data_IF_575603995884
#
_entry.id   IF_575603995884
#
_cell.length_a   1.000
_cell.length_b   1.000
_cell.length_c   1.000
_cell.angle_alpha   90.00
_cell.angle_beta   90.00
_cell.angle_gamma   90.00
#
_symmetry.space_group_name_H-M   'P 1'
#
loop_
_entity.id
_entity.type
_entity.pdbx_description
1 polymer ?
#
# COMPACT_ATOMS: atom_id res chain seq x y z
N UNK A 1 -14.19 -13.54 20.98
CA UNK A 1 -13.48 -12.05 20.55
C UNK A 1 -14.09 -11.65 19.64
N UNK A 2 -14.59 -10.49 20.20
CA UNK A 2 -15.52 -9.29 19.33
C UNK A 2 -14.60 -8.72 18.63
N UNK A 3 -14.46 -8.90 17.37
CA UNK A 3 -13.68 -8.69 16.41
C UNK A 3 -14.41 -7.02 16.06
N UNK A 4 -12.90 -6.42 15.62
CA UNK A 4 -13.58 -5.14 14.96
C UNK A 4 -14.23 -4.96 13.50
N UNK A 5 -15.55 -4.90 13.18
CA UNK A 5 -16.05 -4.94 12.21
C UNK A 5 -16.02 -3.73 11.33
N UNK A 6 -15.67 -3.61 10.13
CA UNK A 6 -15.76 -2.18 9.01
C UNK A 6 -15.66 -2.92 7.85
N UNK A 7 -16.78 -2.21 7.27
CA UNK A 7 -16.16 -2.34 5.17
C UNK A 7 -15.11 -1.43 5.02
N UNK A 8 -14.21 -2.12 4.24
CA UNK A 8 -13.50 -1.11 3.12
C UNK A 8 -13.96 -1.16 1.71
N UNK A 9 -14.34 -0.05 1.73
CA UNK A 9 -14.58 0.17 -0.03
C UNK A 9 -13.63 0.41 -0.98
N UNK A 10 -13.30 -0.43 -1.60
CA UNK A 10 -11.85 0.01 -2.88
C UNK A 10 -12.14 0.48 -3.95
N UNK A 11 -12.34 1.59 -4.96
CA UNK A 11 -13.31 2.00 -5.64
C UNK A 11 -11.88 1.90 -7.00
N UNK A 12 -11.16 0.90 -7.11
CA UNK A 12 -10.20 0.60 -8.20
C UNK A 12 -10.93 0.57 -9.50
N UNK A 13 -10.47 1.15 -10.69
CA UNK A 13 -11.02 1.10 -11.94
C UNK A 13 -9.90 0.96 -12.96
N UNK A 14 -8.90 0.95 -12.82
CA UNK A 14 -7.99 0.37 -13.97
C UNK A 14 -6.80 -0.71 -13.02
N UNK A 15 -6.33 -1.24 -14.25
CA UNK A 15 -5.02 -2.10 -14.03
C UNK A 15 -3.97 -1.34 -14.08
N UNK A 16 -2.92 -1.20 -13.96
CA UNK A 16 -1.77 -0.92 -14.66
C UNK A 16 -0.29 -1.40 -14.63
N UNK A 17 -0.29 -2.37 -15.19
CA UNK A 17 0.94 -3.59 -15.46
C UNK A 17 2.23 -2.95 -15.79
N UNK A 18 3.53 -2.88 -14.69
CA UNK A 18 4.61 -3.16 -15.14
C UNK A 18 5.48 -3.84 -15.19
N UNK A 19 5.93 -4.19 -16.52
CA UNK A 19 6.93 -5.22 -16.50
C UNK A 19 7.88 -5.43 -16.84
N UNK A 20 8.75 -5.50 -16.02
CA UNK A 20 10.43 -5.42 -16.12
C UNK A 20 11.08 -7.06 -16.55
N UNK A 21 10.43 -7.66 -16.64
CA UNK A 21 10.67 -8.97 -17.21
C UNK A 21 11.86 -9.20 -17.93
N UNK A 22 13.31 -9.74 -18.21
CA UNK A 22 13.57 -9.73 -19.26
C UNK A 22 13.20 -11.08 -20.89
N UNK A 23 13.73 -10.83 -21.65
CA UNK A 23 13.32 -11.15 -22.67
C UNK A 23 13.08 -12.47 -23.21
N UNK A 24 14.52 -13.53 -22.36
CA UNK A 24 14.56 -14.60 -22.19
C UNK A 24 13.68 -15.52 -20.94
N UNK A 25 12.76 -14.15 -20.34
CA UNK A 25 12.08 -14.91 -19.32
C UNK A 25 10.56 -15.11 -19.53
N UNK A 26 9.69 -15.86 -18.17
CA UNK A 26 8.57 -16.12 -18.96
C UNK A 26 8.10 -14.95 -18.94
N UNK A 27 7.13 -14.48 -19.91
CA UNK A 27 6.40 -13.30 -20.24
C UNK A 27 5.07 -12.99 -19.44
N UNK A 28 5.18 -13.46 -17.87
CA UNK A 28 3.84 -13.55 -17.34
C UNK A 28 3.19 -12.35 -17.36
N UNK A 29 3.74 -11.01 -17.08
CA UNK A 29 3.08 -9.78 -17.49
C UNK A 29 2.49 -9.30 -18.74
N UNK A 30 3.30 -9.62 -20.05
CA UNK A 30 2.84 -9.33 -21.43
C UNK A 30 1.51 -10.29 -21.63
N UNK A 31 1.68 -11.97 -21.07
CA UNK A 31 0.24 -12.74 -21.15
C UNK A 31 -1.05 -12.50 -19.81
N UNK A 32 -0.62 -11.56 -19.05
CA UNK A 32 -1.68 -11.30 -18.26
C UNK A 32 -2.58 -10.14 -18.84
N UNK A 33 -1.61 -9.05 -19.80
CA UNK A 33 -2.16 -7.86 -20.31
C UNK A 33 -2.92 -8.46 -21.37
N UNK A 34 -2.36 -9.26 -22.07
CA UNK A 34 -3.62 -10.07 -23.26
C UNK A 34 -4.49 -10.35 -23.14
N UNK A 35 -4.42 -11.56 -21.81
CA UNK A 35 -5.58 -12.25 -21.22
C UNK A 35 -6.65 -11.69 -20.96
N UNK A 36 -6.30 -10.46 -19.98
CA UNK A 36 -7.40 -9.27 -19.50
C UNK A 36 -7.82 -7.75 -20.33
N UNK A 37 -6.71 -7.82 -21.70
CA UNK A 37 -7.50 -7.19 -22.59
C UNK A 37 -8.62 -7.74 -23.27
N UNK A 38 -8.67 -9.30 -23.70
CA UNK A 38 -9.68 -9.72 -24.41
C UNK A 38 -10.77 -10.12 -23.33
N UNK A 39 -10.89 -10.03 -21.89
CA UNK A 39 -11.38 -10.20 -21.00
C UNK A 39 -12.38 -8.78 -20.96
N UNK A 40 -11.79 -8.10 -20.48
CA UNK A 40 -12.11 -6.93 -20.42
C UNK A 40 -13.70 -6.14 -21.32
N UNK A 41 -12.43 -6.66 -22.37
CA UNK A 41 -13.42 -6.17 -24.06
C UNK A 41 -14.83 -6.89 -24.01
N UNK A 42 -14.62 -8.27 -23.83
CA UNK A 42 -16.03 -8.97 -23.94
C UNK A 42 -16.91 -8.90 -22.70
N UNK A 43 -16.42 -7.96 -21.63
CA UNK A 43 -17.88 -7.27 -20.71
C UNK A 43 -18.00 -5.97 -20.93
N UNK A 44 -17.58 -5.17 -22.23
CA UNK A 44 -17.56 -3.83 -22.13
C UNK A 44 -16.73 -3.09 -21.07
N UNK A 45 -15.24 -3.05 -20.75
CA UNK A 45 -14.38 -2.67 -20.09
C UNK A 45 -13.24 -2.55 -20.68
N UNK A 46 -13.54 -1.85 -22.14
CA UNK A 46 -12.47 -1.54 -22.69
C UNK A 46 -11.39 -1.10 -22.07
N UNK A 47 -10.12 -0.94 -22.11
CA UNK A 47 -9.28 0.59 -21.69
C UNK A 47 -9.44 0.21 -19.88
N UNK A 48 -9.81 -1.09 -19.27
CA UNK A 48 -9.72 -1.25 -18.24
C UNK A 48 -7.98 -1.61 -17.97
N UNK A 49 -7.29 -1.77 -18.68
CA UNK A 49 -6.06 -2.83 -18.45
C UNK A 49 -4.71 -1.85 -19.49
N UNK A 50 -3.91 -1.07 -18.90
CA UNK A 50 -2.84 -0.95 -19.44
C UNK A 50 -1.51 -1.52 -18.94
N UNK A 51 -0.68 -1.53 -20.33
CA UNK A 51 0.53 -2.07 -19.68
C UNK A 51 2.08 -1.39 -19.98
N UNK A 52 3.01 -1.62 -19.48
CA UNK A 52 3.82 -0.79 -19.69
C UNK A 52 5.37 -1.99 -19.22
N UNK A 53 5.98 -1.86 -20.64
CA UNK A 53 7.28 -2.49 -20.30
C UNK A 53 8.27 -1.64 -19.86
N UNK A 54 9.25 -1.96 -18.38
CA UNK A 54 10.06 -1.13 -17.98
C UNK A 54 11.55 -2.06 -18.48
N UNK A 55 12.38 -0.95 -19.22
CA UNK A 55 13.56 -1.30 -19.32
C UNK A 55 15.11 -0.46 -18.75
N UNK A 56 14.38 0.33 -18.01
CA UNK A 56 14.97 1.39 -16.64
C UNK A 56 14.58 1.64 -15.55
N UNK A 57 15.24 2.40 -14.93
CA UNK A 57 14.74 2.57 -13.74
C UNK A 57 13.98 4.28 -14.00
N UNK A 58 14.85 5.13 -14.94
CA UNK A 58 13.75 5.98 -15.19
C UNK A 58 12.30 5.82 -16.10
N UNK A 59 12.34 4.88 -16.70
CA UNK A 59 11.19 4.38 -17.36
C UNK A 59 10.23 4.60 -16.31
N UNK A 60 10.38 3.29 -15.13
CA UNK A 60 9.78 2.84 -14.52
C UNK A 60 9.04 3.98 -13.76
N UNK A 61 10.05 4.94 -12.85
CA UNK A 61 9.35 6.45 -12.47
C UNK A 61 8.89 7.25 -13.07
N UNK A 62 9.37 7.19 -14.45
CA UNK A 62 8.33 8.02 -15.33
C UNK A 62 6.62 7.82 -15.72
N UNK A 63 6.59 6.26 -15.74
CA UNK A 63 4.96 5.85 -15.74
C UNK A 63 4.69 5.99 -14.37
N UNK A 64 4.99 5.19 -13.21
CA UNK A 64 4.48 5.93 -11.94
C UNK A 64 3.79 7.61 -11.73
N UNK A 65 4.71 8.36 -12.75
CA UNK A 65 4.22 9.84 -12.45
C UNK A 65 3.22 9.92 -13.82
N UNK A 66 3.09 9.41 -14.48
CA UNK A 66 2.11 9.47 -15.72
C UNK A 66 0.82 9.35 -14.99
N UNK A 67 0.74 7.87 -14.33
CA UNK A 67 -0.24 7.15 -13.38
C UNK A 67 -0.64 8.27 -12.00
N UNK A 68 0.31 8.80 -11.81
CA UNK A 68 -0.16 9.91 -10.62
C UNK A 68 -0.43 11.12 -11.39
N UNK A 69 -0.29 11.35 -12.26
CA UNK A 69 -0.97 12.77 -13.21
C UNK A 69 -2.49 12.40 -13.54
N UNK A 70 -2.67 11.43 -13.63
CA UNK A 70 -3.99 10.68 -13.99
C UNK A 70 -4.64 10.52 -12.96
N UNK A 71 -4.07 10.12 -12.02
CA UNK A 71 -4.92 9.92 -10.52
C UNK A 71 -5.30 11.18 -9.87
N UNK A 72 -4.34 12.49 -10.34
CA UNK A 72 -4.73 13.80 -10.01
C UNK A 72 -6.09 14.50 -10.76
N UNK A 73 -6.35 13.84 -11.83
CA UNK A 73 -7.39 14.14 -12.10
C UNK A 73 -8.99 14.00 -11.80
N UNK A 74 -9.11 12.50 -10.63
CA UNK A 74 -10.03 12.81 -9.99
C UNK A 74 -10.86 10.73 -10.91
N UNK A 75 -10.15 10.65 -11.96
CA UNK A 75 -10.74 9.62 -13.14
C UNK A 75 -10.49 8.29 -12.71
N UNK A 76 -8.87 8.31 -12.36
CA UNK A 76 -8.15 6.99 -12.24
C UNK A 76 -7.94 6.70 -10.76
N UNK A 77 -8.45 5.42 -10.32
CA UNK A 77 -7.73 4.55 -9.06
C UNK A 77 -7.35 3.40 -9.20
N UNK A 78 -6.56 3.33 -9.42
CA UNK A 78 -5.55 2.00 -9.93
C UNK A 78 -5.18 1.22 -9.08
N UNK A 79 -5.15 -0.53 -9.46
CA UNK A 79 -3.97 -1.31 -9.18
C UNK A 79 -2.70 -1.04 -9.70
N UNK A 80 -1.67 -0.87 -8.79
CA UNK A 80 -0.60 -1.21 -9.50
C UNK A 80 -0.14 -2.65 -9.46
N UNK A 81 0.19 -3.11 -10.51
CA UNK A 81 0.88 -4.61 -10.64
C UNK A 81 1.89 -4.07 -11.45
N UNK A 82 3.27 -5.14 -10.65
CA UNK A 82 4.34 -5.76 -11.01
C UNK A 82 4.87 -6.82 -11.10
N UNK A 83 5.40 -6.87 -12.29
CA UNK A 83 6.03 -8.02 -13.05
C UNK A 83 7.51 -7.99 -13.15
N UNK A 84 8.13 -8.93 -11.78
CA UNK A 84 9.76 -8.85 -11.96
C UNK A 84 10.67 -9.29 -11.14
N UNK A 85 11.54 -8.92 -10.78
CA UNK A 85 12.26 -10.03 -9.77
C UNK A 85 12.48 -9.19 -8.38
N UNK A 86 12.64 -9.48 -7.63
CA UNK A 86 12.76 -8.95 -5.89
C UNK A 86 13.49 -9.52 -5.31
N UNK A 87 14.58 -8.96 -4.55
CA UNK A 87 15.64 -8.53 -3.61
C UNK A 87 15.23 -8.21 -2.36
N UNK A 88 15.01 -9.16 -1.05
CA UNK A 88 14.59 -8.41 0.15
C UNK A 88 15.85 -7.57 0.28
N UNK A 89 16.63 -6.95 0.44
CA UNK A 89 17.00 -5.82 1.17
C UNK A 89 17.30 -4.62 0.13
N UNK A 90 17.30 -4.96 -1.28
CA UNK A 90 17.97 -4.38 -2.55
C UNK A 90 16.42 -3.68 -3.52
N UNK A 91 15.12 -4.02 -2.91
CA UNK A 91 13.96 -4.05 -3.90
C UNK A 91 13.76 -4.68 -5.19
N UNK A 92 12.91 -4.29 -6.35
CA UNK A 92 13.02 -4.62 -7.20
C UNK A 92 14.12 -4.51 -8.22
N UNK A 93 14.32 -5.86 -8.89
CA UNK A 93 15.71 -5.52 -9.87
C UNK A 93 15.14 -5.31 -11.27
N UNK A 94 15.56 -4.59 -11.78
CA UNK A 94 15.81 -4.34 -13.74
C UNK A 94 16.59 -5.00 -14.25
N UNK A 95 16.21 -5.84 -14.83
CA UNK A 95 17.30 -7.21 -15.86
C UNK A 95 17.87 -6.18 -16.74
N UNK A 96 17.35 -5.87 -17.72
CA UNK A 96 17.52 -4.78 -18.87
C UNK A 96 18.48 -3.68 -18.66
N UNK A 97 18.07 -2.89 -17.34
CA UNK A 97 19.88 -2.58 -17.44
C UNK A 97 20.65 -2.75 -15.80
N UNK A 98 20.35 -3.86 -15.03
CA UNK A 98 21.22 -4.54 -14.26
C UNK A 98 21.18 -3.33 -13.06
N UNK A 99 20.10 -3.04 -12.84
CA UNK A 99 19.72 -1.69 -11.61
C UNK A 99 18.70 -2.28 -10.80
N UNK A 100 18.63 -1.90 -9.43
CA UNK A 100 17.48 -1.94 -8.28
C UNK A 100 17.02 -0.70 -8.09
N UNK A 101 15.43 -0.82 -7.67
CA UNK A 101 14.56 0.23 -7.12
C UNK A 101 14.38 -0.17 -5.76
N UNK A 102 15.07 0.45 -4.94
CA UNK A 102 15.03 -0.17 -3.78
C UNK A 102 13.34 0.05 -3.03
N UNK A 103 12.75 -0.43 -2.09
CA UNK A 103 11.68 -0.56 -1.50
C UNK A 103 11.22 0.77 -0.71
N UNK A 104 12.02 1.68 -0.26
CA UNK A 104 11.76 2.95 0.18
C UNK A 104 11.52 4.17 -1.59
N UNK A 105 12.32 3.86 -2.55
CA UNK A 105 12.24 4.89 -3.28
C UNK A 105 11.12 4.24 -4.29
N UNK A 106 10.55 3.09 -4.17
CA UNK A 106 9.02 2.57 -4.80
C UNK A 106 7.84 2.53 -4.06
N UNK A 107 8.13 2.74 -2.22
CA UNK A 107 7.12 3.15 -1.54
C UNK A 107 6.70 4.66 -1.81
N UNK A 108 7.48 5.55 -1.91
CA UNK A 108 7.98 7.10 -2.39
C UNK A 108 6.80 7.11 -3.69
N UNK A 109 7.01 6.67 -4.58
CA UNK A 109 6.76 6.97 -5.58
C UNK A 109 4.48 6.66 -5.70
N UNK A 110 4.54 5.15 -5.14
CA UNK A 110 3.55 4.43 -4.72
C UNK A 110 2.45 5.40 -3.94
N UNK A 111 3.04 6.09 -2.47
CA UNK A 111 2.39 6.81 -1.60
C UNK A 111 1.74 7.80 -2.32
N UNK A 112 2.76 8.74 -3.06
CA UNK A 112 2.33 9.89 -4.32
C UNK A 112 1.03 9.50 -5.10
N UNK A 113 0.97 8.20 -5.66
CA UNK A 113 -0.23 7.81 -6.16
C UNK A 113 -1.28 7.93 -5.20
N UNK A 114 -1.12 7.00 -4.08
CA UNK A 114 -2.45 6.94 -3.18
C UNK A 114 -2.57 8.06 -2.39
N UNK A 115 -1.73 9.05 -2.43
CA UNK A 115 -2.09 10.06 -1.93
C UNK A 115 -3.09 10.91 -2.56
N UNK A 116 -3.12 11.19 -3.77
CA UNK A 116 -3.95 11.58 -5.41
C UNK A 116 -5.17 10.70 -5.35
N UNK A 117 -5.37 9.92 -5.15
CA UNK A 117 -6.15 8.61 -4.82
C UNK A 117 -7.31 8.55 -3.34
N UNK A 118 -6.23 9.53 -2.71
CA UNK A 118 -7.00 9.48 -1.22
C UNK A 118 -7.86 7.96 -1.11
N UNK A 119 -6.31 7.08 -0.54
CA UNK A 119 -6.36 5.86 -0.20
C UNK A 119 -7.21 5.11 -1.05
N UNK A 120 -7.47 4.92 -2.73
CA UNK A 120 -7.42 3.92 -3.07
C UNK A 120 -6.74 3.78 -4.23
N UNK A 121 -5.42 3.45 -3.58
CA UNK A 121 -4.66 2.85 -5.00
C UNK A 121 -4.09 1.36 -4.03
N UNK A 122 -4.18 0.47 -4.98
CA UNK A 122 -4.23 -1.11 -4.96
C UNK A 122 -2.62 -1.00 -5.55
N UNK A 123 -1.93 -1.73 -4.76
CA UNK A 123 -1.14 -2.45 -5.17
C UNK A 123 -0.55 -4.32 -5.22
N UNK A 124 -0.12 -4.69 -6.42
CA UNK A 124 0.08 -6.16 -6.40
C UNK A 124 1.47 -6.24 -7.45
N UNK A 125 2.02 -6.89 -6.09
CA UNK A 125 3.99 -7.39 -6.60
C UNK A 125 3.80 -8.60 -6.80
N UNK A 126 3.92 -9.07 -7.93
CA UNK A 126 4.10 -10.51 -8.34
C UNK A 126 5.80 -10.72 -9.00
N UNK A 127 6.03 -10.60 -7.09
CA UNK A 127 7.83 -10.36 -7.07
C UNK A 127 7.68 -11.20 -5.95
N UNK A 128 9.36 -11.98 -5.90
CA UNK A 128 10.08 -12.82 -4.46
C UNK A 128 10.04 -10.94 -3.79
N UNK A 129 9.58 -11.67 -2.21
CA UNK A 129 9.78 -11.31 -1.15
C UNK A 129 9.28 -9.26 -1.15
N UNK A 130 8.19 -9.61 -2.30
CA UNK A 130 7.31 -8.61 -2.34
C UNK A 130 6.55 -7.57 -1.01
N UNK A 131 6.04 -8.76 0.36
CA UNK A 131 5.96 -8.00 1.27
C UNK A 131 6.69 -7.22 2.11
N UNK A 132 7.75 -7.33 2.32
CA UNK A 132 8.74 -6.30 2.38
C UNK A 132 8.66 -4.82 2.53
N UNK A 133 7.52 -4.44 1.24
CA UNK A 133 7.56 -2.82 0.94
C UNK A 133 6.27 -2.75 2.36
N UNK A 134 6.03 -3.79 2.86
CA UNK A 134 4.39 -3.22 3.81
C UNK A 134 5.34 -2.78 5.42
N UNK A 135 6.57 -3.13 5.36
CA UNK A 135 7.45 -2.79 6.38
C UNK A 135 7.52 -0.96 6.54
N UNK A 136 7.57 -0.60 5.26
CA UNK A 136 7.39 0.55 5.62
C UNK A 136 6.56 1.49 5.56
N UNK A 137 5.17 0.92 5.84
CA UNK A 137 3.86 1.44 6.82
C UNK A 137 4.02 1.74 7.90
N UNK A 138 3.65 3.07 8.42
CA UNK A 138 3.77 3.70 9.95
C UNK A 138 2.07 3.96 10.06
N UNK A 139 1.70 4.29 11.49
CA UNK A 139 0.91 4.83 12.25
C UNK A 139 0.84 6.19 11.87
N UNK A 140 1.58 6.79 11.91
CA UNK A 140 2.29 8.02 11.98
C UNK A 140 2.16 8.74 10.53
N UNK A 141 2.39 8.17 9.59
CA UNK A 141 2.24 8.89 8.12
C UNK A 141 1.53 8.36 7.46
N UNK A 142 1.19 8.83 5.99
CA UNK A 142 0.19 8.67 5.19
C UNK A 142 0.34 7.11 4.49
N UNK A 143 -0.97 6.39 4.84
CA UNK A 143 -0.63 4.99 3.99
C UNK A 143 -0.09 5.06 2.62
N UNK A 144 1.02 4.24 2.19
CA UNK A 144 1.28 3.87 0.84
C UNK A 144 0.40 3.57 -0.24
N UNK A 145 -0.60 2.49 0.21
CA UNK A 145 -1.50 1.79 -0.41
C UNK A 145 -2.75 1.34 0.43
N UNK A 146 -4.01 1.52 -0.19
CA UNK A 146 -4.86 0.24 0.41
C UNK A 146 -4.82 -0.35 1.13
N UNK A 147 -4.45 -1.44 -0.31
CA UNK A 147 -4.07 -3.34 0.12
C UNK A 147 -2.92 -3.26 -1.22
N UNK A 148 -2.22 -4.29 -0.42
CA UNK A 148 -0.82 -4.88 -0.85
C UNK A 148 -1.05 -6.85 -1.78
N UNK A 149 -1.13 -7.47 -2.62
CA UNK A 149 -0.62 -8.25 -2.40
C UNK A 149 0.36 -8.99 -3.17
N UNK A 150 0.85 -9.64 -1.83
CA UNK A 150 2.71 -9.75 -2.67
C UNK A 150 2.84 -11.33 -1.82
N UNK A 151 4.28 -12.02 -2.20
CA UNK A 151 4.89 -13.24 -1.53
C UNK A 151 5.49 -12.40 -0.22
N UNK A 152 5.45 -13.43 0.59
CA UNK A 152 6.63 -12.40 1.62
C UNK A 152 8.19 -13.90 1.75
N UNK A 153 8.02 -13.84 0.55
CA UNK A 153 9.34 -14.56 0.53
C UNK A 153 9.30 -15.31 -1.01
N UNK A 154 10.30 -15.98 -1.38
CA UNK A 154 10.33 -16.39 -2.85
C UNK A 154 8.94 -17.04 -3.66
N UNK A 155 8.62 -16.88 -4.30
CA UNK A 155 7.45 -17.49 -5.16
C UNK A 155 7.89 -17.56 -7.19
N UNK A 156 7.33 -18.81 -7.33
CA UNK A 156 7.30 -19.24 -8.37
C UNK A 156 6.72 -18.34 -9.83
N UNK A 157 7.74 -17.98 -11.01
CA UNK A 157 6.53 -17.63 -11.95
C UNK A 157 5.92 -18.50 -12.68
N UNK A 158 5.83 -20.04 -12.93
CA UNK A 158 4.43 -20.42 -13.08
C UNK A 158 3.04 -20.55 -12.15
N UNK A 159 3.60 -20.57 -10.51
CA UNK A 159 2.23 -20.45 -10.00
C UNK A 159 1.86 -19.09 -10.10
N UNK A 160 2.52 -18.18 -10.32
CA UNK A 160 1.71 -16.43 -10.33
C UNK A 160 1.38 -16.72 -11.78
N UNK A 161 2.00 -16.88 -12.73
CA UNK A 161 1.15 -17.35 -14.44
C UNK A 161 -0.21 -18.21 -14.29
N UNK A 162 -0.60 -19.02 -13.40
CA UNK A 162 -1.80 -19.89 -13.42
C UNK A 162 -2.84 -18.83 -12.38
N UNK A 163 -2.46 -18.55 -11.08
CA UNK A 163 -3.52 -17.71 -10.57
C UNK A 163 -3.61 -16.19 -10.46
N UNK A 164 -2.60 -15.23 -10.82
CA UNK A 164 -2.80 -14.26 -10.81
C UNK A 164 -3.82 -13.84 -11.98
N UNK A 165 -4.26 -14.45 -13.37
CA UNK A 165 -5.39 -14.00 -14.40
C UNK A 165 -6.76 -14.58 -13.86
N UNK A 166 -6.47 -15.62 -13.38
CA UNK A 166 -8.13 -15.87 -12.39
C UNK A 166 -8.65 -14.89 -11.54
N UNK A 167 -7.81 -14.54 -10.73
CA UNK A 167 -8.05 -13.16 -9.89
C UNK A 167 -8.29 -11.91 -10.31
N UNK A 168 -7.51 -11.77 -11.34
CA UNK A 168 -8.28 -10.49 -12.03
C UNK A 168 -9.73 -10.79 -13.08
N UNK A 169 -9.59 -11.71 -13.55
CA UNK A 169 -10.71 -11.84 -14.11
C UNK A 169 -11.94 -12.18 -13.09
N UNK A 170 -11.67 -12.80 -11.87
CA UNK A 170 -13.08 -12.89 -10.91
C UNK A 170 -13.69 -10.81 -10.50
N UNK A 171 -12.36 -10.89 -10.20
CA UNK A 171 -12.65 -8.92 -9.91
C UNK A 171 -13.28 -8.48 -10.86
N UNK A 172 -12.49 -8.54 -11.98
CA UNK A 172 -13.05 -7.87 -12.99
C UNK A 172 -14.54 -7.83 -13.49
N UNK A 173 -14.57 -9.20 -13.64
CA UNK A 173 -16.33 -9.90 -13.61
C UNK A 173 -17.08 -9.47 -12.78
N UNK A 174 -16.92 -9.35 -11.91
CA UNK A 174 -18.07 -9.38 -10.40
C UNK A 174 -18.16 -8.03 -9.66
N UNK A 175 -16.31 -7.50 -9.63
CA UNK A 175 -16.17 -6.08 -8.56
C UNK A 175 -16.21 -6.50 -7.48
N UNK A 176 -15.75 -8.08 -6.79
CA UNK A 176 -15.82 -8.23 -5.77
C UNK A 176 -14.20 -8.75 -5.48
N UNK A 177 -13.44 -7.83 -4.38
CA UNK A 177 -12.09 -7.86 -4.34
C UNK A 177 -12.26 -9.96 -3.23
N UNK A 178 -13.05 -9.71 -2.50
CA UNK A 178 -13.04 -11.00 -1.91
C UNK A 178 -13.22 -12.06 -2.53
N UNK A 179 -14.52 -12.39 -3.77
CA UNK A 179 -14.13 -13.24 -4.50
C UNK A 179 -13.19 -13.32 -5.59
N UNK A 180 -12.14 -12.12 -5.29
CA UNK A 180 -11.06 -12.92 -6.44
C UNK A 180 -9.85 -13.16 -4.98
N UNK A 181 -9.70 -12.86 -4.52
CA UNK A 181 -9.14 -13.31 -3.20
C UNK A 181 -9.09 -14.64 -2.67
N UNK A 182 -10.27 -15.12 -2.86
CA UNK A 182 -10.51 -16.58 -2.38
C UNK A 182 -10.10 -17.69 -3.59
N UNK A 183 -9.16 -17.08 -4.69
CA UNK A 183 -8.71 -17.52 -5.87
C UNK A 183 -7.34 -17.70 -5.56
N UNK A 184 -6.65 -16.63 -5.09
CA UNK A 184 -4.96 -16.35 -4.64
C UNK A 184 -4.95 -17.79 -3.58
N UNK A 185 -4.01 -18.49 -3.85
CA UNK A 185 -3.69 -19.32 -2.81
C UNK A 185 -1.93 -18.98 -1.86
N UNK A 186 -1.69 -19.91 -1.22
CA UNK A 186 -0.51 -19.70 -0.61
C UNK A 186 0.79 -19.52 -2.21
N UNK A 187 1.86 -18.57 -2.17
CA UNK A 187 2.35 -17.87 -0.65
C UNK A 187 2.00 -16.67 -1.35
N UNK A 188 0.88 -16.25 -1.57
CA UNK A 188 0.36 -14.44 -1.44
C UNK A 188 -0.48 -14.40 -0.70
N UNK A 189 -0.22 -13.41 -0.08
CA UNK A 189 -0.81 -12.67 1.08
C UNK A 189 -1.63 -11.27 0.97
N UNK A 190 -2.47 -11.02 1.52
CA UNK A 190 -2.99 -9.73 1.40
C UNK A 190 -2.56 -9.26 2.44
N UNK A 191 -2.04 -8.12 2.36
CA UNK A 191 -1.88 -7.05 3.47
C UNK A 191 -3.03 -5.65 2.86
N UNK A 192 -3.90 -5.28 4.27
CA UNK A 192 -4.63 -4.37 4.18
C UNK A 192 -4.58 -3.32 5.06
N UNK A 193 -4.60 -1.93 4.56
CA UNK A 193 -4.05 -0.95 5.21
C UNK A 193 -4.98 -0.72 6.47
N UNK A 194 -6.57 -1.11 6.27
CA UNK A 194 -7.30 -0.78 7.29
C UNK A 194 -6.98 -1.66 8.79
N UNK A 195 -7.01 -2.76 8.57
CA UNK A 195 -7.09 -3.98 9.25
C UNK A 195 -5.11 -3.57 10.26
N UNK A 196 -4.07 -3.73 9.46
CA UNK A 196 -3.27 -3.36 9.64
C UNK A 196 -2.67 -1.55 11.03
N UNK A 197 -3.38 -1.03 10.29
CA UNK A 197 -3.42 0.39 11.00
C UNK A 197 -4.63 0.09 12.75
N UNK A 198 -5.42 -0.71 12.83
CA UNK A 198 -6.57 -0.52 13.69
C UNK A 198 -5.66 -2.08 14.70
N UNK A 199 -4.80 -3.29 14.56
CA UNK A 199 -4.62 -4.01 14.86
C UNK A 199 -3.20 -3.18 15.37
N UNK A 200 -2.52 -2.42 15.36
CA UNK A 200 -1.12 -1.91 15.07
C UNK A 200 -1.31 -0.52 16.09
N UNK A 201 -2.24 -0.05 15.87
CA UNK A 201 -2.69 0.91 16.95
C UNK A 201 -3.44 0.51 18.06
N UNK A 202 -3.88 -0.24 18.29
CA UNK A 202 -5.03 -0.87 19.27
C UNK A 202 -3.69 -1.62 19.95
N UNK A 203 -2.64 -1.74 19.55
CA UNK A 203 -1.77 -2.54 20.16
C UNK A 203 -0.65 -1.67 20.91
N UNK A 204 -0.81 -0.46 20.51
CA UNK A 204 0.04 0.67 21.01
C UNK A 204 -0.56 1.03 22.15
N UNK A 205 -2.08 0.92 21.77
CA UNK A 205 -3.04 1.97 23.52
C UNK A 205 -3.02 1.20 24.19
N UNK A 206 -2.96 -0.21 23.89
CA UNK A 206 -3.00 -1.52 25.25
C UNK A 206 -0.94 -0.92 25.77
N UNK A 207 -0.53 -1.09 25.00
CA UNK A 207 1.12 -1.62 25.50
C UNK A 207 1.66 -0.39 25.77
N UNK A 208 1.74 0.78 25.28
CA UNK A 208 2.91 1.70 24.81
C UNK A 208 2.19 3.29 24.45
N UNK A 209 0.92 3.40 25.44
CA UNK A 209 0.21 4.85 25.52
C UNK A 209 0.41 5.36 26.46
N UNK A 210 1.61 5.59 27.21
CA UNK A 210 2.06 6.22 28.59
C UNK A 210 2.65 7.05 28.37
N UNK A 211 3.42 7.74 29.21
CA UNK A 211 4.57 8.82 29.12
C UNK A 211 5.87 8.71 28.00
N UNK A 212 6.75 7.27 28.41
CA UNK A 212 7.82 7.41 27.02
C UNK A 212 7.37 7.10 26.06
N UNK A 213 6.07 6.01 25.89
CA UNK A 213 5.76 5.61 23.98
C UNK A 213 5.14 6.90 23.62
N UNK A 214 4.51 7.97 24.69
CA UNK A 214 4.14 9.27 24.10
C UNK A 214 5.09 9.95 23.40
N UNK A 215 6.06 9.97 24.14
CA UNK A 215 7.56 11.18 23.95
C UNK A 215 8.32 9.93 22.60
N UNK A 216 8.20 9.22 22.22
CA UNK A 216 8.80 8.43 21.15
C UNK A 216 8.16 8.63 19.82
N UNK A 217 6.73 8.68 20.08
CA UNK A 217 6.05 8.84 19.04
C UNK A 217 5.95 10.33 18.45
N UNK A 218 6.02 11.04 19.67
CA UNK A 218 6.87 12.65 19.34
C UNK A 218 8.34 12.75 18.70
N UNK A 219 9.20 11.76 18.67
CA UNK A 219 10.03 11.63 18.60
C UNK A 219 10.29 11.89 16.78
N UNK A 220 9.30 10.56 17.02
CA UNK A 220 9.32 10.01 15.34
C UNK A 220 8.34 11.39 14.00
N UNK A 221 7.84 11.55 14.44
CA UNK A 221 7.01 12.41 14.21
C UNK A 221 7.31 13.93 13.91
N UNK A 222 8.24 14.19 14.78
CA UNK A 222 9.63 15.66 14.52
C UNK A 222 10.76 15.19 13.73
N UNK A 223 10.93 13.48 13.54
CA UNK A 223 12.40 13.24 13.07
C UNK A 223 11.88 13.57 11.19
N UNK A 224 10.76 12.63 11.16
CA UNK A 224 10.08 12.35 9.74
C UNK A 224 9.63 13.67 8.93
N UNK A 225 9.18 14.84 9.83
CA UNK A 225 8.71 16.24 9.22
C UNK A 225 10.31 16.94 9.02
N UNK A 226 11.43 17.17 9.92
CA UNK A 226 12.59 17.37 10.00
C UNK A 226 13.41 17.08 8.30
N UNK A 227 13.63 15.90 8.04
CA UNK A 227 13.81 14.67 6.79
C UNK A 227 12.85 15.40 5.68
N UNK A 228 11.63 15.29 5.84
CA UNK A 228 10.89 15.92 4.83
C UNK A 228 11.13 16.77 4.01
N UNK A 229 11.41 17.66 5.38
CA UNK A 229 11.12 19.68 4.80
C UNK A 229 12.62 19.70 4.48
N UNK A 230 13.74 19.58 4.92
CA UNK A 230 14.87 19.67 5.18
C UNK A 230 15.39 20.75 5.71
N UNK A 231 14.13 21.28 6.51
CA UNK A 231 15.15 22.11 7.15
C UNK A 231 15.71 21.73 9.04
N UNK A 232 17.10 22.59 9.31
CA UNK A 232 17.78 22.44 10.56
C UNK A 232 17.22 24.02 11.85
N UNK A 233 16.23 24.77 10.69
CA UNK A 233 15.81 25.46 12.37
C UNK A 233 15.21 25.18 13.67
N UNK A 234 16.00 25.66 14.63
CA UNK A 234 15.55 25.37 15.88
C UNK A 234 14.49 25.67 16.14
N UNK A 235 13.91 26.71 15.94
CA UNK A 235 12.58 27.24 16.09
C UNK A 235 11.41 26.50 15.51
N UNK A 236 11.67 26.11 14.32
CA UNK A 236 10.72 25.16 13.23
C UNK A 236 10.53 23.82 14.28
N UNK A 237 12.02 23.36 14.70
CA UNK A 237 12.10 21.80 15.20
C UNK A 237 11.15 22.43 16.20
N UNK A 238 11.00 23.08 17.43
CA UNK A 238 10.77 23.53 18.47
C UNK A 238 8.45 23.62 18.12
N UNK A 239 8.62 24.23 17.27
CA UNK A 239 7.14 24.21 17.09
C UNK A 239 6.57 23.04 16.55
N UNK A 240 7.32 21.93 15.65
CA UNK A 240 7.00 20.68 15.07
C UNK A 240 6.84 19.87 16.23
N UNK A 241 7.63 20.28 17.40
CA UNK A 241 7.62 18.67 18.59
C UNK A 241 6.25 19.86 19.60
N UNK A 242 5.88 20.77 19.64
CA UNK A 242 5.20 21.33 20.03
C UNK A 242 3.09 20.69 19.68
N UNK A 243 3.73 20.81 18.10
CA UNK A 243 2.32 20.37 17.69
C UNK A 243 2.28 18.57 17.60
N UNK A 244 3.67 17.96 17.69
CA UNK A 244 3.64 16.28 17.83
C UNK A 244 3.03 16.11 19.76
N UNK A 245 3.10 16.84 20.28
CA UNK A 245 2.71 16.89 21.65
C UNK A 245 1.27 16.95 21.98
N UNK A 246 0.72 18.16 21.19
CA UNK A 246 -0.94 18.42 21.02
C UNK A 246 -1.41 16.69 20.52
N UNK A 247 -0.96 16.63 19.39
CA UNK A 247 -1.31 15.54 18.45
C UNK A 247 -1.41 14.03 19.53
N UNK A 248 -0.34 13.88 20.51
CA UNK A 248 -0.40 12.35 21.19
C UNK A 248 -0.86 12.61 22.76
N UNK A 249 -1.86 14.11 22.62
CA UNK A 249 -2.11 14.63 24.35
C UNK A 249 -3.16 13.57 25.19
N UNK A 250 -3.90 12.86 24.16
CA UNK A 250 -5.15 12.25 24.34
C UNK A 250 -5.40 10.82 23.88
N UNK A 251 -5.76 10.06 24.10
CA UNK A 251 -5.82 8.76 23.00
C UNK A 251 -6.99 9.00 21.75
N UNK A 252 -8.18 9.49 22.05
CA UNK A 252 -9.13 10.27 21.56
C UNK A 252 -8.04 11.39 20.20
N UNK A 253 -7.65 12.27 20.58
CA UNK A 253 -6.53 13.41 19.96
C UNK A 253 -5.79 12.58 18.91
N UNK A 254 -5.36 11.58 20.02
CA UNK A 254 -4.16 10.32 18.54
C UNK A 254 -4.82 9.75 18.18
N UNK A 255 -5.84 9.22 18.28
CA UNK A 255 -6.66 8.76 17.21
C UNK A 255 -7.12 8.65 15.73
N UNK A 256 -8.14 10.37 16.44
CA UNK A 256 -8.60 10.41 15.01
C UNK A 256 -7.31 11.18 13.88
N UNK A 257 -6.61 12.09 14.27
CA UNK A 257 -5.21 12.56 14.22
C UNK A 257 -4.59 11.47 13.24
N UNK A 258 -4.18 10.30 13.75
CA UNK A 258 -3.62 9.12 13.28
C UNK A 258 -3.93 8.82 12.07
N UNK A 259 -5.80 8.63 11.90
CA UNK A 259 -6.26 7.64 10.97
C UNK A 259 -6.51 8.73 9.99
N UNK A 260 -7.09 9.97 10.19
CA UNK A 260 -7.20 11.38 9.47
C UNK A 260 -5.89 11.17 8.88
N UNK A 261 -4.53 11.10 9.32
CA UNK A 261 -3.37 11.29 8.14
C UNK A 261 -3.00 9.84 7.55
N UNK A 262 -2.99 9.10 8.31
CA UNK A 262 -3.18 7.29 7.47
C UNK A 262 -3.70 6.89 6.13
N UNK A 263 -5.60 7.21 6.50
CA UNK A 263 -6.19 7.57 5.46
C UNK A 263 -6.66 8.36 4.62
N UNK A 264 -5.58 9.45 4.88
CA UNK A 264 -5.73 10.31 3.69
C UNK A 264 -6.81 11.31 3.91
N UNK A 265 -7.31 11.68 4.85
CA UNK A 265 -8.43 12.67 5.55
C UNK A 265 -10.13 11.80 5.69
N UNK A 266 -9.98 10.39 5.35
CA UNK A 266 -10.87 9.59 5.23
C UNK A 266 -10.80 8.85 7.27
N UNK A 267 -11.92 8.86 8.27
CA UNK A 267 -12.42 8.35 9.20
C UNK A 267 -12.93 6.67 9.44
N UNK A 268 -12.76 5.91 8.81
CA UNK A 268 -13.19 4.71 8.64
C UNK A 268 -13.91 4.03 9.86
N UNK A 269 -13.73 4.13 10.56
CA UNK A 269 -14.41 3.83 12.00
C UNK A 269 -14.41 4.97 13.27
N UNK A 270 -15.31 5.10 13.72
CA UNK A 270 -15.67 5.97 14.88
C UNK A 270 -14.90 5.74 15.80
N UNK A 271 -14.18 6.51 16.92
CA UNK A 271 -13.55 6.54 17.78
C UNK A 271 -14.08 5.84 19.30
N UNK A 272 -15.54 5.73 19.12
CA UNK A 272 -16.13 5.01 20.12
C UNK A 272 -16.20 3.48 19.98
N UNK A 273 -16.33 3.05 19.04
CA UNK A 273 -16.34 1.81 18.34
C UNK A 273 -14.49 0.97 18.54
N UNK A 274 -13.52 2.13 18.13
CA UNK A 274 -11.99 1.56 18.34
C UNK A 274 -11.77 1.64 19.73
N UNK A 275 -12.52 2.57 20.22
CA UNK A 275 -12.73 2.43 21.73
C UNK A 275 -12.50 1.17 22.68
N UNK A 276 -14.11 0.34 22.52
CA UNK A 276 -14.65 -0.62 22.83
C UNK A 276 -13.96 -1.42 22.58
N UNK A 277 -13.47 -1.82 21.26
CA UNK A 277 -11.97 -2.64 20.88
C UNK A 277 -10.46 -2.80 21.70
N UNK A 278 -9.97 -1.60 21.63
CA UNK A 278 -9.07 -1.57 22.55
C UNK A 278 -9.05 -1.92 24.09
N UNK A 279 -10.23 -1.26 24.85
CA UNK A 279 -11.00 -2.07 25.89
C UNK A 279 -11.23 -3.42 26.19
N UNK A 280 -11.51 -3.92 25.47
CA UNK A 280 -11.54 -5.38 25.22
C UNK A 280 -10.49 -6.28 25.13
N UNK A 281 -9.38 -6.10 24.25
CA UNK A 281 -8.11 -6.43 24.19
C UNK A 281 -7.73 -6.03 25.89
N UNK A 282 -7.41 -5.25 26.31
CA UNK A 282 -6.74 -4.74 27.85
C UNK A 282 -7.75 -5.90 28.74
N UNK A 283 -8.67 -6.53 28.73
CA UNK A 283 -9.33 -7.52 29.68
C UNK A 283 -8.72 -9.04 29.03
N UNK A 284 -8.34 -9.24 27.76
CA UNK A 284 -7.45 -10.45 27.79
C UNK A 284 -6.72 -10.83 27.97
N UNK A 285 -5.59 -9.77 28.36
CA UNK A 285 -4.18 -9.80 28.81
C UNK A 285 -4.61 -9.93 30.37
#
# INVERSE_FOLDING_TARGET
>A
MEELVYTSICQNNGLIIFDALGESEMQTGLRLYEDLLDHSTAIGRAGYCSFHKIKSKQMLIAALRMVQTECRSGVLFPVLHFECHGDPAKGIFLPACNEYVGWEELVQEIAAINQATRNNTAVVLAVCHGLEISKLVSITAPCPFNYLIAAPDEVQAGYLRDVIPAFYKSVVQSGDLQAGLALLAAPLKLFHCGEWFYRTLATFMVTSFNAAGRAEVVEQIVTDQVEKAGYRNREMIRAARARAKAYVKSPHGFYNQASSIFFHGKLPIPYGDFRAFVELKRHCR
#
